data_IF_132071724547
#
_entry.id   IF_132071724547
#
_cell.length_a   1.000
_cell.length_b   1.000
_cell.length_c   1.000
_cell.angle_alpha   90.00
_cell.angle_beta   90.00
_cell.angle_gamma   90.00
#
_symmetry.space_group_name_H-M   'P 1'
#
loop_
_entity.id
_entity.type
_entity.pdbx_description
1 polymer ?
#
# COMPACT_ATOMS: atom_id res chain seq x y z
N UNK A 1 14.67 9.54 17.26
CA UNK A 1 12.75 9.72 17.14
C UNK A 1 12.32 8.80 15.88
N UNK A 2 12.37 7.70 15.65
CA UNK A 2 11.25 6.85 14.71
C UNK A 2 9.97 7.15 14.67
N UNK A 3 9.16 8.32 14.58
CA UNK A 3 8.01 8.01 14.62
C UNK A 3 7.79 7.60 13.08
N UNK A 4 6.93 6.62 12.65
CA UNK A 4 6.63 6.34 11.21
C UNK A 4 7.01 5.07 10.49
N UNK A 5 7.34 4.17 11.47
CA UNK A 5 7.54 2.68 10.81
C UNK A 5 7.04 1.84 11.48
N UNK A 6 5.54 1.71 12.00
CA UNK A 6 4.74 1.01 12.54
C UNK A 6 4.28 0.37 11.51
N UNK A 7 4.20 -0.73 11.26
CA UNK A 7 3.29 -1.74 10.17
C UNK A 7 1.72 -1.86 10.39
N UNK A 8 1.23 -1.24 9.58
CA UNK A 8 -0.46 -1.37 9.57
C UNK A 8 -0.93 -2.68 9.10
N UNK A 9 -1.66 -3.68 9.89
CA UNK A 9 -2.50 -4.68 9.17
C UNK A 9 -3.98 -3.97 8.91
N UNK A 10 -4.40 -4.24 7.61
CA UNK A 10 -5.25 -3.76 7.10
C UNK A 10 -6.42 -4.97 6.77
N UNK A 11 -7.48 -5.18 6.98
CA UNK A 11 -8.69 -6.43 6.81
C UNK A 11 -9.51 -5.85 5.62
N UNK A 12 -9.32 -6.77 4.58
CA UNK A 12 -9.62 -6.62 2.99
C UNK A 12 -11.66 -6.47 3.24
N UNK A 13 -12.34 -5.81 3.53
CA UNK A 13 -13.91 -6.51 3.11
C UNK A 13 -14.37 -6.96 1.87
N UNK A 14 -15.28 -7.95 2.09
CA UNK A 14 -15.88 -8.53 0.30
C UNK A 14 -15.55 -7.30 -0.52
N UNK A 15 -16.17 -6.44 -0.21
CA UNK A 15 -16.67 -5.35 -1.48
C UNK A 15 -15.23 -4.72 -2.12
N UNK A 16 -14.24 -5.13 -1.35
CA UNK A 16 -12.86 -4.78 -1.66
C UNK A 16 -12.15 -5.95 -2.31
N UNK A 17 -12.95 -7.31 -1.95
CA UNK A 17 -12.21 -8.28 -2.46
C UNK A 17 -11.98 -8.70 -3.97
N UNK A 18 -10.86 -8.63 -4.70
CA UNK A 18 -11.01 -9.62 -6.03
C UNK A 18 -9.81 -7.83 -6.86
N UNK A 19 -10.28 -6.84 -6.15
CA UNK A 19 -9.46 -5.54 -6.72
C UNK A 19 -8.47 -5.70 -6.57
N UNK A 20 -7.27 -5.00 -7.76
CA UNK A 20 -5.70 -5.61 -7.58
C UNK A 20 -5.41 -4.12 -6.73
N UNK A 21 -4.22 -4.60 -6.04
CA UNK A 21 -3.63 -4.01 -4.66
C UNK A 21 -3.41 -2.20 -5.04
N UNK A 22 -2.76 -2.66 -6.56
CA UNK A 22 -2.61 -0.66 -6.59
C UNK A 22 -3.63 0.11 -7.00
N UNK A 23 -4.87 -0.39 -7.31
CA UNK A 23 -5.92 0.18 -7.07
C UNK A 23 -6.40 0.68 -5.89
N UNK A 24 -6.15 -0.73 -5.02
CA UNK A 24 -6.91 -0.45 -3.01
C UNK A 24 -5.81 0.40 -2.55
N UNK A 25 -4.32 0.64 -3.01
CA UNK A 25 -3.39 1.44 -2.33
C UNK A 25 -3.78 2.45 -2.71
N UNK A 26 -3.77 3.01 -3.95
CA UNK A 26 -3.87 4.03 -4.97
C UNK A 26 -5.42 5.27 -4.01
N UNK A 27 -6.50 4.07 -3.85
CA UNK A 27 -7.45 4.87 -3.08
C UNK A 27 -7.54 5.47 -1.10
N UNK A 28 -6.15 4.38 -0.55
CA UNK A 28 -6.05 4.44 0.63
C UNK A 28 -4.81 5.56 0.78
N UNK A 29 -3.86 5.57 0.02
CA UNK A 29 -2.73 6.41 0.46
C UNK A 29 -3.02 7.88 -0.62
N UNK A 30 -4.01 8.19 -0.72
CA UNK A 30 -4.08 9.30 -1.59
C UNK A 30 -3.67 10.36 -1.60
N UNK A 31 -2.66 10.82 -3.02
CA UNK A 31 -1.68 11.64 -3.20
C UNK A 31 -0.50 11.08 -3.52
N UNK A 32 -0.01 9.40 -3.06
CA UNK A 32 0.78 8.69 -3.48
C UNK A 32 1.35 8.86 -4.68
N UNK A 33 2.40 9.03 -5.22
CA UNK A 33 3.00 8.53 -6.57
C UNK A 33 2.54 7.20 -7.01
N UNK A 34 2.04 7.29 -8.19
CA UNK A 34 1.54 5.68 -8.59
C UNK A 34 2.86 4.72 -9.17
N UNK A 35 4.08 5.48 -9.17
CA UNK A 35 5.13 5.05 -9.71
C UNK A 35 5.48 4.52 -8.16
N UNK A 36 5.27 4.78 -7.37
CA UNK A 36 6.15 4.79 -5.59
C UNK A 36 5.10 3.48 -5.62
N UNK A 37 3.79 3.51 -5.34
CA UNK A 37 2.77 2.33 -5.66
C UNK A 37 3.36 0.98 -6.08
N UNK A 38 3.61 1.13 -7.58
CA UNK A 38 3.60 0.48 -8.72
C UNK A 38 5.35 -0.29 -7.86
N UNK A 39 6.28 0.68 -7.70
CA UNK A 39 7.29 -0.20 -6.97
C UNK A 39 7.32 -0.63 -5.82
N UNK A 40 6.18 -0.52 -4.65
CA UNK A 40 6.10 -1.39 -3.24
C UNK A 40 5.44 -2.73 -3.72
N UNK A 41 4.53 -2.78 -4.64
CA UNK A 41 3.97 -3.96 -5.27
C UNK A 41 4.73 -4.44 -5.78
N UNK A 42 5.57 -4.55 -7.00
CA UNK A 42 6.38 -4.98 -7.99
C UNK A 42 7.77 -5.55 -7.16
N UNK A 43 8.27 -4.51 -6.39
CA UNK A 43 9.83 -5.03 -5.79
C UNK A 43 9.68 -5.48 -4.54
N UNK A 44 8.32 -4.99 -3.75
CA UNK A 44 8.32 -4.89 -2.20
C UNK A 44 8.86 -3.22 -1.73
N UNK A 45 8.58 -3.12 -0.47
CA UNK A 45 8.98 -1.79 0.21
C UNK A 45 10.43 -2.25 0.54
N UNK A 46 11.66 -2.33 0.18
CA UNK A 46 12.99 -2.29 0.41
C UNK A 46 13.06 -1.88 1.58
N UNK A 47 13.11 -2.60 2.74
CA UNK A 47 13.71 -1.79 3.81
C UNK A 47 15.21 -3.68 3.99
N UNK A 48 16.36 -2.69 3.94
CA UNK A 48 17.39 -3.36 4.78
C UNK A 48 16.36 -3.30 6.27
#
# INVERSE_FOLDING_TARGET
MSEGREVQWVDIAPEQAGQRIDNFLMTRLKGAPRALIYRIVRKGGGAR
#
